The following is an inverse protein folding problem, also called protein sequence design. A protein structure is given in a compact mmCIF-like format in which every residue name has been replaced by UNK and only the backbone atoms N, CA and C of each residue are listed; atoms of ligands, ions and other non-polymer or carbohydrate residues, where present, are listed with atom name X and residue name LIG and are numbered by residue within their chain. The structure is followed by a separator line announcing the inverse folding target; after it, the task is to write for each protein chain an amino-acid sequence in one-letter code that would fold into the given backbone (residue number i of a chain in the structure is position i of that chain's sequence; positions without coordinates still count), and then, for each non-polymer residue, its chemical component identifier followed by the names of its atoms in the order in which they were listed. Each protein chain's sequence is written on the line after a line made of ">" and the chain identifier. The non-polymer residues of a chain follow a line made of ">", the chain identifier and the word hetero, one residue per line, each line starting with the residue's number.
data_IF_433005568634
#
_entry.id   IF_433005568634
#
_cell.length_a   1.000
_cell.length_b   1.000
_cell.length_c   1.000
_cell.angle_alpha   90.00
_cell.angle_beta   90.00
_cell.angle_gamma   90.00
#
_symmetry.space_group_name_H-M   'P 1'
#
loop_
_entity.id
_entity.type
_entity.pdbx_description
1 polymer ?
#
# COMPACT_ATOMS: atom_id res chain seq x y z
N UNK A 1 15.38 -43.53 20.08
CA UNK A 1 14.86 -43.16 18.47
C UNK A 1 13.96 -41.94 18.15
N UNK A 2 14.24 -40.99 18.03
CA UNK A 2 14.39 -40.53 16.27
C UNK A 2 12.94 -40.88 15.76
N UNK A 3 12.25 -39.93 14.91
CA UNK A 3 12.61 -38.41 14.85
C UNK A 3 10.91 -38.34 14.28
N UNK A 4 10.12 -36.97 13.30
CA UNK A 4 10.75 -36.13 13.23
C UNK A 4 9.30 -35.38 12.82
N UNK A 5 9.20 -34.14 13.30
CA UNK A 5 8.08 -32.89 12.99
C UNK A 5 7.90 -33.25 11.17
N UNK A 6 6.98 -32.58 10.81
CA UNK A 6 6.03 -32.40 9.22
C UNK A 6 5.22 -31.01 10.08
N UNK A 7 5.31 -30.55 10.66
CA UNK A 7 4.58 -28.94 10.51
C UNK A 7 4.72 -28.72 8.89
N UNK A 8 3.90 -29.10 7.91
CA UNK A 8 3.60 -28.74 6.13
C UNK A 8 3.29 -27.34 6.57
N UNK A 9 4.45 -26.44 7.01
CA UNK A 9 4.04 -24.94 6.83
C UNK A 9 3.92 -24.48 5.39
N UNK A 10 2.57 -24.88 5.01
CA UNK A 10 2.14 -24.65 3.38
C UNK A 10 2.65 -22.83 3.71
N UNK A 11 3.01 -22.37 3.02
CA UNK A 11 3.41 -20.93 2.51
C UNK A 11 2.39 -20.36 2.29
N UNK A 12 1.39 -19.98 2.88
CA UNK A 12 -0.19 -19.23 2.59
C UNK A 12 0.65 -17.90 2.24
N UNK A 13 0.40 -17.79 1.20
CA UNK A 13 0.26 -16.31 0.00
C UNK A 13 -1.08 -16.03 0.71
N UNK A 14 -1.28 -15.32 2.40
CA UNK A 14 -2.17 -14.82 2.84
C UNK A 14 -2.66 -13.89 1.69
N UNK A 15 -3.88 -14.41 0.97
CA UNK A 15 -4.61 -13.46 0.01
C UNK A 15 -4.98 -12.20 0.18
N UNK A 16 -4.56 -11.11 -0.02
CA UNK A 16 -5.33 -10.01 0.19
C UNK A 16 -6.84 -9.93 0.78
N UNK A 17 -7.41 -9.65 1.71
CA UNK A 17 -8.79 -9.77 1.60
C UNK A 17 -9.39 -9.22 0.81
N UNK A 18 -10.60 -8.97 0.50
CA UNK A 18 -11.80 -8.23 -0.50
C UNK A 18 -11.83 -7.15 -0.14
N UNK A 19 -11.51 -6.00 -1.15
CA UNK A 19 -11.62 -4.29 -0.82
C UNK A 19 -13.02 -4.23 -0.26
N UNK A 20 -12.59 -2.95 0.69
CA UNK A 20 -13.95 -2.84 1.97
C UNK A 20 -15.01 -2.13 0.56
N UNK A 21 -16.69 -2.10 0.86
CA UNK A 21 -17.54 -2.20 -0.09
C UNK A 21 -17.42 -0.20 -0.14
N UNK A 22 -16.81 0.09 0.14
CA UNK A 22 -17.39 1.96 -0.02
C UNK A 22 -15.99 2.23 -0.62
N UNK A 23 -15.17 0.76 -1.00
CA UNK A 23 -13.98 1.88 -2.04
C UNK A 23 -14.43 1.03 -3.55
N UNK A 24 -13.82 2.21 -4.65
CA UNK A 24 -14.42 1.73 -5.96
C UNK A 24 -12.74 1.70 -6.70
N UNK A 25 -12.63 1.18 -7.59
CA UNK A 25 -11.63 0.95 -8.27
C UNK A 25 -11.63 1.44 -10.28
N UNK A 26 -10.57 2.20 -10.00
CA UNK A 26 -10.54 2.37 -11.94
C UNK A 26 -9.12 2.68 -12.30
N UNK A 27 -9.15 2.19 -13.86
CA UNK A 27 -7.94 2.17 -14.07
C UNK A 27 -7.65 0.16 -14.46
N UNK A 28 -5.91 0.28 -14.15
CA UNK A 28 -5.49 -1.19 -14.16
C UNK A 28 -6.86 -1.66 -13.20
N UNK A 29 -6.88 -3.35 -14.25
CA UNK A 29 -8.13 -4.35 -13.52
C UNK A 29 -6.73 -5.60 -13.16
N UNK A 30 -6.47 -5.41 -11.63
CA UNK A 30 -5.19 -6.45 -11.42
C UNK A 30 -6.14 -6.79 -10.15
N UNK A 31 -6.67 -7.77 -9.58
CA UNK A 31 -7.40 -8.42 -8.70
C UNK A 31 -6.78 -8.71 -7.07
N UNK A 32 -5.02 -8.96 -7.21
CA UNK A 32 -4.48 -8.81 -6.13
C UNK A 32 -3.97 -7.17 -5.63
N UNK A 33 -4.00 -6.58 -6.56
CA UNK A 33 -3.44 -5.24 -6.52
C UNK A 33 -4.55 -4.31 -5.68
N UNK A 34 -5.50 -4.79 -6.36
CA UNK A 34 -6.33 -3.89 -5.89
C UNK A 34 -7.26 -4.56 -3.97
N UNK A 35 -6.87 -6.10 -4.07
CA UNK A 35 -7.16 -5.94 -2.72
C UNK A 35 -6.38 -5.48 -1.79
N UNK A 36 -4.60 -5.78 -2.09
CA UNK A 36 -3.76 -4.71 -1.47
C UNK A 36 -4.01 -3.68 -1.31
N UNK A 37 -4.18 -2.88 -2.03
CA UNK A 37 -5.24 -1.11 -2.04
C UNK A 37 -6.50 -1.33 -0.81
N UNK A 38 -7.26 -2.01 -1.18
CA UNK A 38 -8.23 -2.41 0.04
C UNK A 38 -7.96 -2.88 1.34
N UNK A 39 -6.77 -3.62 1.54
CA UNK A 39 -5.84 -3.67 3.01
C UNK A 39 -5.45 -2.56 3.81
N UNK A 40 -4.82 -1.46 2.78
CA UNK A 40 -4.01 -0.59 3.28
C UNK A 40 -5.11 -0.01 3.62
N UNK A 41 -6.33 0.75 2.62
CA UNK A 41 -7.39 1.75 2.75
C UNK A 41 -8.09 0.99 4.24
N UNK A 42 -8.32 -0.20 4.63
CA UNK A 42 -8.61 -0.82 5.90
C UNK A 42 -7.58 -0.74 7.27
N UNK A 43 -6.37 -0.41 6.94
CA UNK A 43 -5.55 -0.62 8.49
C UNK A 43 -5.70 0.74 8.24
N UNK A 44 -5.40 1.70 7.54
CA UNK A 44 -5.61 2.85 7.81
C UNK A 44 -6.79 3.29 8.78
N UNK A 45 -7.81 2.96 8.47
CA UNK A 45 -9.23 3.18 8.72
C UNK A 45 -9.15 2.64 10.31
N UNK A 46 -8.43 1.17 10.63
CA UNK A 46 -8.63 0.47 11.45
C UNK A 46 -7.61 1.35 12.83
N UNK A 47 -6.51 2.29 11.98
CA UNK A 47 -5.56 3.29 12.90
C UNK A 47 -4.51 2.13 12.92
N UNK A 48 -4.63 0.78 12.43
CA UNK A 48 -3.26 0.16 12.90
C UNK A 48 -2.39 0.33 11.96
N UNK A 49 -1.46 1.17 12.65
CA UNK A 49 0.31 1.54 12.11
C UNK A 49 1.11 0.33 11.84
N UNK A 50 0.98 -0.18 13.03
CA UNK A 50 1.72 -1.57 13.01
C UNK A 50 0.99 -2.86 11.97
N UNK A 51 -0.03 -2.96 11.73
CA UNK A 51 -0.39 -3.85 10.76
C UNK A 51 -0.30 -3.41 9.02
N UNK A 52 -0.14 -2.21 8.93
CA UNK A 52 -0.12 -1.32 7.88
C UNK A 52 1.57 -1.12 7.52
N UNK A 53 2.64 -0.76 8.46
CA UNK A 53 3.75 -1.10 8.51
C UNK A 53 4.12 -2.26 8.21
N UNK A 54 3.69 -3.05 8.51
CA UNK A 54 3.99 -4.79 7.89
C UNK A 54 3.48 -4.84 6.51
N UNK A 55 2.66 -4.00 5.91
CA UNK A 55 2.50 -4.82 4.46
C UNK A 55 3.92 -3.24 3.60
N UNK A 56 4.71 -2.97 4.02
CA UNK A 56 6.02 -2.66 3.91
C UNK A 56 7.09 -3.82 3.38
N UNK A 57 7.52 -4.05 2.22
CA UNK A 57 8.79 -5.11 2.17
C UNK A 57 10.44 -4.34 1.43
N UNK A 58 10.77 -4.28 1.88
CA UNK A 58 12.08 -3.46 1.45
C UNK A 58 12.67 -4.25 0.19
N UNK A 59 13.77 -3.98 -0.47
CA UNK A 59 14.43 -4.57 -1.43
C UNK A 59 15.34 -6.11 -1.06
N UNK A 60 15.41 -5.92 -0.02
CA UNK A 60 16.15 -7.57 1.20
C UNK A 60 14.86 -8.50 1.50
N UNK A 61 13.75 -8.10 1.53
CA UNK A 61 12.29 -8.94 2.17
C UNK A 61 12.00 -8.62 3.02
N UNK A 62 12.65 -7.35 4.33
CA UNK A 62 12.04 -7.32 5.32
C UNK A 62 11.11 -6.81 5.55
N UNK A 63 10.22 -7.10 6.29
CA UNK A 63 8.80 -6.30 6.47
C UNK A 63 8.83 -5.33 7.83
N UNK A 64 8.44 -4.26 7.09
CA UNK A 64 8.30 -2.96 7.93
C UNK A 64 9.93 -2.68 8.47
N UNK A 65 9.58 -1.97 9.37
CA UNK A 65 11.24 -1.03 10.15
C UNK A 65 11.09 0.19 10.39
N UNK A 66 11.98 0.89 11.30
CA UNK A 66 11.39 2.14 11.65
C UNK A 66 10.96 3.54 10.89
N UNK A 67 11.39 3.20 9.86
CA UNK A 67 10.64 4.23 8.68
C UNK A 67 9.35 3.89 8.36
N UNK A 68 9.26 2.58 8.00
CA UNK A 68 8.08 2.23 7.59
C UNK A 68 6.87 2.51 8.75
N UNK A 69 7.37 1.92 10.18
CA UNK A 69 6.31 2.59 10.96
C UNK A 69 6.24 3.83 11.26
N UNK A 70 7.45 4.58 11.25
CA UNK A 70 6.74 6.20 11.05
C UNK A 70 5.53 6.67 10.23
N UNK A 71 6.20 6.12 8.80
CA UNK A 71 5.13 6.60 7.81
C UNK A 71 3.96 6.11 7.66
N UNK A 72 3.80 4.70 8.08
CA UNK A 72 2.31 4.03 8.85
C UNK A 72 1.65 5.14 9.65
N UNK A 73 2.37 5.30 11.13
CA UNK A 73 1.77 6.51 12.15
C UNK A 73 1.30 7.40 11.11
N UNK A 74 1.90 8.55 10.42
CA UNK A 74 1.18 9.59 9.85
C UNK A 74 0.58 9.36 9.09
N UNK A 75 0.30 8.20 7.84
CA UNK A 75 -0.74 7.94 7.75
C UNK A 75 -1.50 7.44 8.27
N UNK A 76 -2.12 6.99 9.17
CA UNK A 76 -2.79 6.56 10.36
C UNK A 76 -3.66 7.91 11.25
N UNK A 77 -2.63 8.68 11.59
CA UNK A 77 -2.74 9.85 12.34
C UNK A 77 -3.52 11.16 11.42
N UNK A 78 -3.42 11.53 10.28
CA UNK A 78 -3.85 12.17 9.20
C UNK A 78 -5.00 11.58 7.86
N UNK A 79 -4.99 9.95 7.75
CA UNK A 79 -5.84 10.18 6.79
C UNK A 79 -7.30 9.04 7.40
N UNK A 80 -7.03 8.65 8.62
CA UNK A 80 -8.01 7.73 9.44
C UNK A 80 -9.18 8.05 9.32
N UNK A 81 -9.36 9.42 9.48
CA UNK A 81 -10.97 10.12 9.79
C UNK A 81 -11.21 10.44 8.18
N UNK A 82 -10.18 11.20 7.32
CA UNK A 82 -10.34 11.43 5.90
C UNK A 82 -10.85 9.96 5.04
N UNK A 83 -10.09 8.71 5.27
CA UNK A 83 -10.66 7.84 4.35
C UNK A 83 -12.24 7.04 5.07
N UNK A 84 -12.73 7.65 6.02
CA UNK A 84 -14.00 6.71 6.35
C UNK A 84 -14.97 6.51 5.80
N UNK A 85 -14.86 7.38 4.89
CA UNK A 85 -16.17 7.34 3.88
C UNK A 85 -15.98 7.01 2.53
N UNK A 86 -16.66 7.11 1.68
CA UNK A 86 -16.27 6.73 -0.06
C UNK A 86 -15.13 6.95 -0.39
N UNK A 87 -13.93 5.93 -1.21
CA UNK A 87 -12.86 6.44 -1.65
C UNK A 87 -13.21 5.67 -3.27
N UNK A 88 -12.30 6.34 -4.04
CA UNK A 88 -12.43 5.63 -5.75
C UNK A 88 -10.50 5.71 -5.80
N UNK A 89 -10.21 4.79 -5.86
CA UNK A 89 -8.94 4.09 -6.07
C UNK A 89 -8.82 3.94 -7.55
N UNK A 90 -7.87 4.98 -8.21
CA UNK A 90 -7.31 5.26 -9.52
C UNK A 90 -5.96 4.52 -9.79
N UNK A 91 -6.07 3.46 -10.28
CA UNK A 91 -4.80 2.65 -10.72
C UNK A 91 -3.90 3.05 -11.98
N UNK A 92 -2.57 3.41 -11.90
CA UNK A 92 -2.34 3.85 -13.06
C UNK A 92 -0.74 2.81 -13.03
N UNK A 93 -0.51 2.59 -13.99
CA UNK A 93 1.27 1.95 -14.26
C UNK A 93 1.66 3.01 -14.52
N UNK A 94 3.25 3.23 -14.19
CA UNK A 94 3.73 4.46 -14.77
C UNK A 94 4.74 3.47 -16.16
N UNK A 95 4.77 3.99 -16.70
CA UNK A 95 5.06 3.23 -18.31
C UNK A 95 6.87 2.39 -18.10
N UNK A 96 6.89 3.00 -17.29
CA UNK A 96 8.69 2.33 -16.74
C UNK A 96 9.48 1.88 -15.43
N UNK A 97 8.98 1.00 -14.78
CA UNK A 97 9.12 0.69 -13.85
C UNK A 97 8.51 -0.51 -13.03
N UNK A 98 8.61 -0.99 -11.99
CA UNK A 98 7.79 -2.06 -10.92
C UNK A 98 7.11 -1.17 -10.16
N UNK A 99 7.37 -0.28 -9.77
CA UNK A 99 6.27 0.76 -9.09
C UNK A 99 5.13 1.12 -10.16
N UNK A 100 3.74 0.90 -9.21
CA UNK A 100 2.32 1.30 -9.93
C UNK A 100 2.06 2.16 -8.55
N UNK A 101 1.16 2.89 -9.22
CA UNK A 101 1.11 4.19 -8.25
C UNK A 101 -0.60 3.94 -8.34
N UNK A 102 -1.11 4.36 -7.10
CA UNK A 102 -2.74 4.47 -7.06
C UNK A 102 -2.85 5.49 -6.53
N UNK A 103 -4.00 6.33 -6.81
CA UNK A 103 -4.29 7.68 -6.53
C UNK A 103 -5.72 7.38 -5.54
N UNK A 104 -6.23 7.59 -4.65
CA UNK A 104 -7.13 7.37 -3.72
C UNK A 104 -7.46 8.60 -3.76
N UNK A 105 -9.21 8.93 -4.07
CA UNK A 105 -9.97 10.39 -4.53
C UNK A 105 -11.26 10.07 -3.06
N UNK A 106 -11.03 11.12 -2.30
CA UNK A 106 -11.74 10.71 -1.20
C UNK A 106 -12.82 12.62 -0.23
N UNK A 107 -13.60 12.07 0.11
CA UNK A 107 -14.05 13.76 0.81
C UNK A 107 -14.58 14.58 0.05
N UNK A 108 -15.49 15.38 0.38
CA UNK A 108 -15.98 16.64 -0.35
C UNK A 108 -15.48 17.87 0.70
N UNK A 109 -14.90 18.83 -0.20
CA UNK A 109 -14.23 18.67 -1.65
C UNK A 109 -13.08 17.68 -1.71
N UNK A 110 -13.38 17.18 -3.32
CA UNK A 110 -12.44 15.91 -3.50
C UNK A 110 -10.96 16.16 -3.37
N UNK A 111 -10.26 15.55 -2.22
CA UNK A 111 -9.01 15.36 -1.87
C UNK A 111 -8.74 14.30 -2.93
N UNK A 112 -7.02 14.01 -2.71
CA UNK A 112 -6.30 13.33 -3.04
C UNK A 112 -5.25 12.45 -2.65
N UNK A 113 -4.90 11.39 -1.99
CA UNK A 113 -3.88 10.20 -2.03
C UNK A 113 -3.19 9.70 -2.72
N UNK A 114 -1.96 9.79 -3.19
CA UNK A 114 -1.33 8.58 -3.91
C UNK A 114 -0.41 7.73 -2.61
N UNK A 115 -0.44 6.34 -3.46
CA UNK A 115 0.10 5.30 -2.36
C UNK A 115 0.67 4.80 -3.42
N UNK A 116 2.12 4.28 -3.28
CA UNK A 116 3.25 3.22 -4.35
C UNK A 116 3.13 2.07 -3.66
N UNK A 117 2.54 0.89 -5.01
CA UNK A 117 2.82 -0.35 -4.87
C UNK A 117 3.82 -0.83 -5.76
N UNK A 118 4.77 -1.87 -5.38
CA UNK A 118 5.92 -2.76 -6.23
C UNK A 118 5.42 -3.58 -6.72
N UNK A 119 5.81 -4.03 -8.04
CA UNK A 119 5.24 -5.70 -8.81
C UNK A 119 6.81 -5.85 -8.88
N UNK A 120 7.01 -6.34 -7.95
CA UNK A 120 8.62 -7.39 -8.03
C UNK A 120 8.50 -9.05 -8.46
N UNK A 121 8.01 -8.51 -9.92
CA UNK A 121 7.54 -9.24 -10.69
C UNK A 121 8.74 -10.21 -11.49
N UNK A 122 9.02 -11.23 -11.16
CA UNK A 122 10.13 -12.79 -12.32
C UNK A 122 11.02 -12.54 -12.98
N UNK A 123 11.81 -10.89 -12.83
CA UNK A 123 13.30 -10.95 -13.42
C UNK A 123 14.11 -10.56 -12.33
N UNK A 124 14.55 -11.40 -11.74
CA UNK A 124 15.84 -11.81 -11.20
C UNK A 124 15.78 -11.76 -9.26
N UNK A 125 14.88 -11.47 -9.09
CA UNK A 125 15.20 -10.33 -7.37
C UNK A 125 13.66 -11.05 -7.02
N UNK A 126 13.14 -12.05 -6.84
CA UNK A 126 12.46 -12.83 -6.02
C UNK A 126 13.03 -12.55 -4.79
N UNK A 127 12.42 -11.76 -4.08
CA UNK A 127 12.55 -11.74 -2.39
C UNK A 127 11.05 -12.33 -2.13
N UNK A 128 11.57 -13.76 -1.91
CA UNK A 128 10.69 -14.65 -1.20
C UNK A 128 9.44 -14.36 -1.41
N UNK A 129 8.58 -13.68 -2.54
CA UNK A 129 7.25 -13.53 -2.15
C UNK A 129 6.94 -13.69 -3.92
N UNK A 130 5.73 -14.28 -3.87
CA UNK A 130 5.66 -14.90 -5.77
C UNK A 130 4.26 -13.40 -5.77
N UNK A 131 4.07 -14.06 -7.28
CA UNK A 131 3.21 -12.81 -8.05
C UNK A 131 2.42 -12.83 -6.97
N UNK A 132 1.54 -11.18 -7.03
CA UNK A 132 0.74 -10.76 -6.23
C UNK A 132 0.79 -10.46 -4.47
N UNK A 133 1.95 -9.92 -4.30
CA UNK A 133 1.83 -9.57 -2.85
C UNK A 133 2.28 -8.07 -3.05
N UNK A 134 2.14 -7.13 -4.40
CA UNK A 134 2.07 -5.71 -4.09
C UNK A 134 2.44 -5.13 -3.03
N UNK A 135 3.70 -5.31 -2.78
CA UNK A 135 4.56 -4.40 -1.71
C UNK A 135 3.81 -2.83 -1.37
N UNK A 136 3.42 -2.11 0.05
CA UNK A 136 2.62 -0.94 0.18
C UNK A 136 3.88 -0.16 0.66
N UNK A 137 4.16 0.90 -0.06
CA UNK A 137 5.49 1.50 -0.08
C UNK A 137 5.74 2.80 1.27
N UNK A 138 5.15 2.27 2.67
CA UNK A 138 4.73 2.93 3.87
C UNK A 138 5.92 4.10 4.29
N UNK A 139 7.39 3.45 4.01
CA UNK A 139 8.43 4.29 4.20
C UNK A 139 8.54 5.01 3.48
N UNK A 140 7.85 5.53 2.66
CA UNK A 140 7.92 7.04 1.72
C UNK A 140 7.41 7.92 2.49
N UNK A 141 6.57 7.67 3.49
CA UNK A 141 6.10 8.86 4.12
C UNK A 141 6.80 8.80 5.50
N UNK A 142 7.62 8.59 5.61
CA UNK A 142 8.48 8.85 7.17
C UNK A 142 9.06 9.82 7.18
N UNK A 143 9.66 10.21 6.31
CA UNK A 143 10.16 12.04 6.00
C UNK A 143 9.66 13.26 6.45
N UNK A 144 7.71 12.76 6.17
CA UNK A 144 6.81 13.72 6.15
C UNK A 144 6.28 13.42 7.33
N UNK A 145 6.69 12.58 8.29
CA UNK A 145 6.32 12.01 9.75
C UNK A 145 5.86 13.48 10.78
N UNK A 146 7.12 14.12 10.54
CA UNK A 146 6.85 15.54 11.68
C UNK A 146 6.44 16.70 10.75
N UNK A 147 5.22 16.61 9.88
CA UNK A 147 5.02 17.91 9.11
C UNK A 147 3.31 17.14 8.64
N UNK A 148 2.16 17.90 9.08
CA UNK A 148 0.59 17.53 7.88
C UNK A 148 0.72 17.89 7.07
N UNK A 149 -0.41 17.12 6.43
CA UNK A 149 -0.50 16.39 4.88
C UNK A 149 -0.38 18.16 4.44
N UNK A 150 0.65 18.49 3.22
CA UNK A 150 -0.02 19.97 2.60
C UNK A 150 -1.64 19.69 2.21
N UNK A 151 -2.18 20.56 2.22
CA UNK A 151 -3.64 20.50 1.90
C UNK A 151 -3.18 21.34 0.38
N UNK A 152 -2.34 21.59 0.03
CA UNK A 152 -2.21 21.87 -1.84
C UNK A 152 -1.80 20.63 -2.62
N UNK A 153 -2.50 20.82 -4.28
CA UNK A 153 -2.03 19.22 -5.03
C UNK A 153 -0.30 19.63 -4.99
N UNK A 154 0.43 18.22 -5.03
CA UNK A 154 2.08 17.99 -4.88
C UNK A 154 2.01 18.01 -6.86
N UNK A 155 2.52 18.89 -6.94
CA UNK A 155 2.85 19.05 -8.39
C UNK A 155 3.66 18.15 -8.85
N UNK A 156 3.74 17.12 -9.51
CA UNK A 156 4.35 16.08 -9.09
C UNK A 156 3.79 14.57 -9.16
N UNK A 157 2.48 14.64 -9.04
CA UNK A 157 1.68 13.21 -9.45
C UNK A 157 0.32 13.01 -10.31
N UNK A 158 0.41 11.49 -10.74
CA UNK A 158 -1.05 11.14 -11.09
C UNK A 158 -2.33 11.85 -10.25
N UNK A 159 -2.38 12.13 -9.40
CA UNK A 159 -3.30 13.04 -8.36
C UNK A 159 -3.22 14.62 -9.26
N UNK A 160 -3.73 14.60 -10.15
CA UNK A 160 -3.84 15.69 -10.88
C UNK A 160 -2.26 15.83 -12.01
N UNK A 161 -1.87 14.63 -12.57
CA UNK A 161 -1.05 15.23 -13.75
C UNK A 161 0.46 14.81 -13.47
N UNK A 162 1.24 14.45 -13.03
CA UNK A 162 2.46 13.80 -13.48
C UNK A 162 3.58 14.32 -12.17
N UNK A 163 4.25 12.97 -11.76
CA UNK A 163 5.21 12.34 -10.86
C UNK A 163 6.29 13.82 -10.05
N UNK A 164 6.77 13.35 -9.36
CA UNK A 164 7.96 13.92 -8.31
C UNK A 164 8.62 15.03 -8.65
#
# INVERSE_FOLDING_TARGET
>A
MVGTLALAACSQHESAPAPPKDVTFTGMDDAALRARVGEVIAEIRKRDAAGLAHLDIDDTGRRGGPDADKGAAWLVRYFAEPLKGVVQAEIDREQNGPLVQVCLNYGKPRHQLMLDFNDYGKKGESVDGGNGLWPFSARRFAEVADQPPKTKTIPGTFCESGHI
#
